data_IF_000109075621
#
_entry.id   IF_000109075621
#
_cell.length_a   1.000
_cell.length_b   1.000
_cell.length_c   1.000
_cell.angle_alpha   90.00
_cell.angle_beta   90.00
_cell.angle_gamma   90.00
#
_symmetry.space_group_name_H-M   'P 1'
#
loop_
_entity.id
_entity.type
_entity.pdbx_description
1 polymer ?
#
# COMPACT_ATOMS: atom_id res chain seq x y z
N UNK A 1 10.66 -5.53 -19.34
CA UNK A 1 10.66 -5.89 -18.29
C UNK A 1 9.30 -5.60 -17.69
N UNK A 2 8.24 -6.20 -16.81
CA UNK A 2 6.89 -6.23 -16.08
C UNK A 2 6.97 -5.88 -14.65
N UNK A 3 6.96 -5.01 -14.09
CA UNK A 3 6.74 -4.62 -12.57
C UNK A 3 5.32 -4.29 -12.23
N UNK A 4 4.76 -4.81 -10.90
CA UNK A 4 3.85 -4.64 -10.87
C UNK A 4 4.15 -3.58 -8.59
N UNK A 5 2.84 -3.45 -8.87
CA UNK A 5 3.11 -2.50 -7.34
C UNK A 5 3.95 -3.67 -6.00
N UNK A 6 4.72 -2.90 -5.61
CA UNK A 6 5.63 -3.40 -4.38
C UNK A 6 6.64 -4.83 -4.69
N UNK A 7 6.70 -4.87 -6.66
CA UNK A 7 7.95 -5.07 -6.79
C UNK A 7 8.87 -4.45 -6.53
N UNK A 8 10.64 -4.37 -6.31
CA UNK A 8 11.47 -3.83 -5.61
C UNK A 8 12.54 -3.49 -7.22
N UNK A 9 12.45 -2.04 -6.95
CA UNK A 9 14.10 -1.95 -7.76
C UNK A 9 15.27 -1.59 -7.15
N UNK A 10 16.48 -1.94 -7.81
CA UNK A 10 17.66 -1.33 -7.04
C UNK A 10 17.93 -0.70 -7.75
N UNK A 11 18.61 0.80 -7.59
CA UNK A 11 19.05 1.92 -8.36
C UNK A 11 20.69 1.46 -7.88
N UNK A 12 21.33 2.51 -9.10
CA UNK A 12 22.75 1.71 -9.32
C UNK A 12 23.84 2.46 -7.62
N UNK A 13 23.29 3.13 -7.02
CA UNK A 13 23.72 3.32 -5.65
C UNK A 13 23.46 2.29 -4.38
N UNK A 14 22.80 1.21 -5.05
CA UNK A 14 22.06 0.51 -3.82
C UNK A 14 20.58 1.02 -3.11
N UNK A 15 19.95 2.25 -3.42
CA UNK A 15 18.64 2.47 -2.61
C UNK A 15 17.66 1.79 -3.75
N UNK A 16 16.51 1.44 -3.01
CA UNK A 16 15.92 0.41 -2.75
C UNK A 16 14.49 1.28 -2.90
N UNK A 17 14.28 0.76 -4.29
CA UNK A 17 12.63 1.83 -4.56
C UNK A 17 12.05 0.78 -4.83
N UNK A 18 10.44 1.24 -4.11
CA UNK A 18 9.10 0.26 -3.98
C UNK A 18 8.52 0.63 -5.23
N UNK A 19 8.28 -0.61 -6.07
CA UNK A 19 7.05 0.22 -7.36
C UNK A 19 6.06 0.54 -7.09
N UNK A 20 5.44 1.66 -7.21
CA UNK A 20 3.92 2.24 -6.80
C UNK A 20 2.73 2.15 -7.60
N UNK A 21 2.07 1.16 -7.65
CA UNK A 21 0.72 1.24 -8.20
C UNK A 21 0.68 0.23 -9.78
N UNK A 22 0.34 1.10 -10.57
CA UNK A 22 0.26 0.65 -12.27
C UNK A 22 0.63 1.85 -13.11
N UNK A 23 0.47 3.00 -12.60
CA UNK A 23 0.83 3.91 -13.61
C UNK A 23 2.11 4.66 -14.04
N UNK A 24 3.14 4.34 -15.07
CA UNK A 24 4.26 4.22 -15.18
C UNK A 24 4.58 4.57 -16.47
N UNK A 25 5.15 5.87 -16.87
CA UNK A 25 5.80 6.18 -18.16
C UNK A 25 6.76 4.87 -19.00
N UNK A 26 7.06 5.20 -20.17
CA UNK A 26 7.18 3.98 -20.93
C UNK A 26 9.22 3.95 -20.65
N UNK A 27 9.54 4.80 -19.93
CA UNK A 27 11.14 5.26 -19.69
C UNK A 27 11.69 4.54 -18.44
N UNK A 28 10.48 4.44 -17.60
CA UNK A 28 10.77 3.95 -16.03
C UNK A 28 9.68 3.67 -15.30
N UNK A 29 9.85 3.75 -13.83
CA UNK A 29 8.68 2.84 -12.99
C UNK A 29 8.11 4.10 -11.99
N UNK A 30 7.02 4.99 -11.81
CA UNK A 30 7.04 5.41 -10.63
C UNK A 30 7.36 4.62 -9.04
N UNK A 31 7.81 5.35 -8.17
CA UNK A 31 8.30 4.54 -7.17
C UNK A 31 8.39 5.37 -5.90
N UNK A 32 8.39 4.31 -4.88
CA UNK A 32 8.46 5.35 -3.63
C UNK A 32 10.32 4.71 -3.05
N UNK A 33 11.05 5.31 -2.31
CA UNK A 33 12.29 5.24 -2.01
C UNK A 33 12.26 4.92 -1.09
N UNK A 34 12.17 2.94 -0.69
CA UNK A 34 12.10 2.93 1.32
C UNK A 34 13.40 2.73 1.59
N UNK A 35 14.41 2.15 1.12
CA UNK A 35 15.56 1.90 2.00
C UNK A 35 16.91 2.33 1.15
N UNK A 36 18.03 2.91 1.86
CA UNK A 36 19.35 3.43 1.60
C UNK A 36 20.16 2.49 1.99
N UNK A 37 21.90 2.54 1.39
CA UNK A 37 22.44 1.60 2.23
C UNK A 37 23.13 2.80 3.47
N UNK A 38 23.57 2.02 4.15
CA UNK A 38 24.47 2.75 5.24
C UNK A 38 25.33 3.85 5.42
N UNK A 39 26.11 3.63 3.97
CA UNK A 39 27.28 4.27 3.06
C UNK A 39 26.82 5.40 2.78
N UNK A 40 25.74 5.90 2.11
CA UNK A 40 24.86 6.77 1.26
C UNK A 40 24.04 7.83 2.68
N UNK A 41 23.22 6.99 3.66
CA UNK A 41 22.05 7.38 4.06
C UNK A 41 22.28 7.01 5.42
N UNK A 42 22.17 7.76 6.97
CA UNK A 42 21.75 7.41 8.35
C UNK A 42 20.22 8.37 8.47
N UNK A 43 19.47 7.61 9.06
CA UNK A 43 18.13 8.60 9.52
C UNK A 43 18.17 8.93 11.42
N UNK A 44 17.97 9.67 12.05
CA UNK A 44 17.79 10.09 13.56
C UNK A 44 16.84 9.15 13.70
N UNK A 45 15.55 8.16 12.96
CA UNK A 45 14.72 7.57 13.71
C UNK A 45 15.67 6.41 14.15
N UNK A 46 15.29 5.85 15.52
CA UNK A 46 15.54 4.48 16.29
C UNK A 46 15.08 3.24 15.36
N UNK A 47 14.36 3.54 14.77
CA UNK A 47 13.10 2.48 14.05
C UNK A 47 13.87 1.97 12.37
N UNK A 48 14.54 3.45 12.18
CA UNK A 48 15.15 3.23 10.64
C UNK A 48 16.05 2.07 10.42
N UNK A 49 17.61 1.91 11.20
CA UNK A 49 18.29 0.87 10.99
C UNK A 49 17.44 -0.30 10.44
N UNK A 50 17.99 -0.99 9.45
CA UNK A 50 18.10 -2.93 9.06
C UNK A 50 19.09 -3.12 9.06
N UNK A 51 19.19 -4.79 8.89
CA UNK A 51 20.48 -5.14 9.12
C UNK A 51 20.29 -6.30 10.71
N UNK A 52 20.77 -7.58 10.90
CA UNK A 52 21.38 -8.08 11.74
C UNK A 52 22.31 -9.21 11.61
N UNK A 53 23.59 -9.46 12.18
CA UNK A 53 23.93 -8.51 13.31
C UNK A 53 24.38 -6.93 13.21
N UNK A 54 24.51 -6.57 12.16
CA UNK A 54 24.76 -5.54 11.51
C UNK A 54 24.06 -4.67 10.92
N UNK A 55 24.04 -3.27 11.07
CA UNK A 55 22.92 -2.62 10.53
C UNK A 55 24.02 -2.08 8.75
N UNK A 56 22.96 -2.48 7.53
CA UNK A 56 23.43 -2.40 6.36
C UNK A 56 22.55 -1.40 5.58
N UNK A 57 21.53 -1.17 5.78
CA UNK A 57 20.25 0.00 5.43
C UNK A 57 19.73 0.58 6.20
N UNK A 58 18.99 1.61 6.61
CA UNK A 58 18.12 2.62 6.87
C UNK A 58 16.72 2.75 6.13
N UNK A 59 15.51 2.08 6.47
CA UNK A 59 14.21 2.96 6.13
C UNK A 59 14.22 4.40 6.33
N UNK A 60 13.52 4.75 4.96
CA UNK A 60 13.44 5.97 5.53
C UNK A 60 11.56 6.11 5.58
N UNK A 61 11.72 7.29 6.22
CA UNK A 61 10.51 8.00 7.18
C UNK A 61 9.68 8.65 7.42
N UNK A 62 8.62 9.29 6.60
CA UNK A 62 7.83 10.00 6.49
C UNK A 62 8.21 10.51 5.08
N UNK A 63 8.77 12.29 4.69
CA UNK A 63 9.38 12.61 3.77
C UNK A 63 10.78 12.42 3.60
N UNK A 64 11.46 12.04 4.44
CA UNK A 64 12.99 11.39 4.49
C UNK A 64 13.46 10.73 2.76
N UNK A 65 13.16 10.03 2.30
CA UNK A 65 13.18 9.16 1.27
C UNK A 65 13.09 10.64 -0.21
N UNK A 66 12.08 10.82 -0.38
CA UNK A 66 11.60 11.77 -1.22
C UNK A 66 12.75 13.31 -1.59
N UNK A 67 12.90 13.76 -0.26
CA UNK A 67 13.82 14.69 0.39
C UNK A 67 15.22 14.47 -0.28
N UNK A 68 15.90 13.34 0.45
CA UNK A 68 16.60 12.52 0.23
C UNK A 68 17.13 12.36 -1.10
N UNK A 69 16.23 12.00 -2.16
CA UNK A 69 16.47 11.57 -3.38
C UNK A 69 16.66 13.00 -4.52
N UNK A 70 15.71 13.88 -3.74
CA UNK A 70 15.51 15.23 -4.56
C UNK A 70 16.78 16.08 -4.54
N UNK A 71 17.41 15.42 -3.51
CA UNK A 71 18.58 16.93 -2.96
C UNK A 71 19.95 16.06 -3.45
N UNK A 72 20.02 14.98 -3.77
CA UNK A 72 21.06 14.10 -3.35
C UNK A 72 21.01 13.12 -4.95
N UNK A 73 20.07 12.55 -5.57
CA UNK A 73 19.79 11.69 -6.62
C UNK A 73 18.91 12.54 -7.46
N UNK A 74 18.79 13.97 -8.21
CA UNK A 74 18.15 13.82 -8.89
C UNK A 74 17.58 13.14 -10.09
N UNK A 75 18.50 12.31 -10.69
CA UNK A 75 18.58 11.32 -11.35
C UNK A 75 17.21 10.57 -11.78
N UNK A 76 16.90 9.98 -10.38
CA UNK A 76 15.45 9.75 -9.72
C UNK A 76 14.18 10.38 -10.18
N UNK A 77 14.34 10.30 -10.55
CA UNK A 77 12.73 11.87 -11.17
C UNK A 77 12.18 11.14 -12.58
N UNK A 78 11.01 10.89 -12.95
CA UNK A 78 10.60 10.37 -14.24
C UNK A 78 9.16 11.39 -14.47
N UNK A 79 9.24 12.14 -15.76
CA UNK A 79 8.20 12.86 -16.04
C UNK A 79 6.79 12.05 -16.15
N UNK A 80 5.81 12.16 -15.61
CA UNK A 80 4.15 11.63 -16.03
C UNK A 80 3.28 12.79 -16.67
N UNK A 81 3.46 12.31 -17.50
CA UNK A 81 3.00 13.26 -18.87
C UNK A 81 1.31 13.48 -18.17
N UNK A 82 0.79 12.24 -17.58
CA UNK A 82 -0.58 13.09 -17.57
C UNK A 82 -0.67 13.99 -16.61
N UNK A 83 0.27 13.53 -15.12
CA UNK A 83 0.33 14.85 -14.29
C UNK A 83 0.54 16.00 -14.39
N UNK A 84 1.44 15.89 -15.68
CA UNK A 84 2.30 17.35 -16.08
C UNK A 84 3.19 17.73 -15.01
N UNK A 85 3.68 16.71 -14.02
CA UNK A 85 4.68 16.91 -13.58
C UNK A 85 5.58 15.85 -13.61
N UNK A 86 7.17 15.90 -12.66
CA UNK A 86 7.75 14.71 -11.98
C UNK A 86 7.72 14.23 -10.77
N UNK A 87 7.88 12.75 -10.93
CA UNK A 87 7.78 12.36 -9.74
C UNK A 87 8.94 11.51 -9.51
N UNK A 88 9.12 10.88 -7.70
CA UNK A 88 10.29 10.26 -7.83
C UNK A 88 10.05 8.87 -8.67
N UNK A 89 10.89 8.12 -9.15
CA UNK A 89 11.01 6.96 -9.84
C UNK A 89 12.21 7.12 -10.31
N UNK A 90 12.39 5.38 -11.30
CA UNK A 90 13.75 4.74 -11.76
C UNK A 90 13.93 4.53 -12.55
N UNK A 91 14.20 5.54 -14.22
CA UNK A 91 14.69 6.02 -15.37
C UNK A 91 15.38 4.19 -15.50
N UNK A 92 14.81 3.47 -16.23
CA UNK A 92 15.27 2.11 -17.25
C UNK A 92 16.66 2.06 -16.79
N UNK A 93 17.49 3.05 -17.59
CA UNK A 93 19.17 2.58 -17.30
C UNK A 93 19.61 3.07 -15.97
N UNK A 94 19.14 3.64 -14.64
CA UNK A 94 19.74 3.36 -13.51
C UNK A 94 19.17 1.96 -13.01
N UNK A 95 18.40 1.14 -13.47
CA UNK A 95 18.19 0.14 -12.88
C UNK A 95 19.14 -0.95 -12.76
N UNK A 96 19.82 -1.23 -11.57
CA UNK A 96 21.05 -2.41 -11.19
C UNK A 96 20.35 -3.41 -10.95
N UNK A 97 18.97 -4.02 -10.53
CA UNK A 97 18.78 -5.10 -10.02
C UNK A 97 16.61 -5.09 -9.58
N UNK A 98 16.28 -6.07 -9.98
CA UNK A 98 15.10 -6.43 -9.54
C UNK A 98 14.71 -7.38 -8.16
N UNK A 99 14.14 -6.94 -6.95
CA UNK A 99 13.71 -7.68 -6.49
C UNK A 99 11.66 -7.70 -6.59
N UNK A 100 11.82 -9.35 -6.65
CA UNK A 100 10.11 -9.74 -6.82
C UNK A 100 9.74 -10.37 -5.25
N UNK A 101 8.43 -10.18 -4.66
CA UNK A 101 7.89 -10.97 -3.74
C UNK A 101 8.48 -12.30 -3.79
N UNK A 102 7.82 -12.98 -4.82
CA UNK A 102 7.36 -14.05 -4.88
C UNK A 102 8.87 -15.01 -4.96
N UNK A 103 9.82 -14.48 -6.03
CA UNK A 103 11.41 -14.54 -5.91
C UNK A 103 12.18 -14.92 -4.80
N UNK A 104 11.43 -13.75 -3.75
CA UNK A 104 11.87 -13.82 -1.89
C UNK A 104 11.06 -14.95 -1.41
N UNK A 105 10.22 -15.60 -1.99
CA UNK A 105 9.15 -15.93 -1.28
C UNK A 105 9.62 -17.42 -1.61
N UNK A 106 10.07 -17.79 -2.45
CA UNK A 106 10.67 -19.22 -3.28
C UNK A 106 11.69 -19.37 -2.01
N UNK A 107 12.90 -18.21 -2.51
CA UNK A 107 14.33 -18.14 -1.79
C UNK A 107 14.18 -18.71 -0.05
N UNK A 108 13.23 -18.08 0.86
CA UNK A 108 12.94 -18.81 1.95
C UNK A 108 12.43 -19.75 2.04
N UNK A 109 11.51 -21.07 1.22
CA UNK A 109 11.13 -22.23 0.75
C UNK A 109 12.06 -23.00 0.74
N UNK A 110 13.06 -22.90 0.23
CA UNK A 110 14.06 -23.40 -0.45
C UNK A 110 15.10 -23.98 0.27
N UNK A 111 15.29 -22.77 1.68
CA UNK A 111 16.41 -22.19 2.35
C UNK A 111 16.98 -24.12 3.06
N UNK A 112 17.87 -23.78 3.37
CA UNK A 112 18.71 -25.37 4.33
C UNK A 112 18.79 -25.12 5.81
N UNK A 113 18.03 -23.39 5.74
CA UNK A 113 18.54 -22.98 7.06
C UNK A 113 17.69 -21.71 7.52
N UNK A 114 17.09 -21.56 8.87
CA UNK A 114 15.72 -20.20 8.49
C UNK A 114 16.16 -19.69 9.88
N UNK A 115 16.48 -18.83 10.43
CA UNK A 115 16.10 -18.07 11.35
C UNK A 115 14.44 -18.34 12.06
N UNK A 116 14.49 -17.45 13.27
CA UNK A 116 13.03 -17.80 13.81
C UNK A 116 11.60 -16.96 13.32
N UNK A 117 12.03 -15.79 12.57
CA UNK A 117 11.33 -14.97 11.94
C UNK A 117 11.03 -15.51 10.59
N UNK A 118 11.85 -16.35 9.68
CA UNK A 118 11.63 -16.76 8.66
C UNK A 118 11.01 -18.47 9.03
N UNK A 119 11.05 -18.98 10.09
CA UNK A 119 10.01 -20.01 10.24
C UNK A 119 8.79 -19.62 10.70
N UNK A 120 8.56 -18.59 11.57
CA UNK A 120 7.25 -18.08 11.41
C UNK A 120 6.45 -17.48 10.34
N UNK A 121 7.45 -16.88 9.43
CA UNK A 121 6.72 -16.45 7.84
C UNK A 121 6.54 -17.72 7.10
N UNK A 122 7.20 -19.45 7.75
CA UNK A 122 6.89 -20.39 5.97
C UNK A 122 5.87 -20.38 6.80
N UNK A 123 5.81 -21.13 8.31
CA UNK A 123 4.71 -21.59 9.22
C UNK A 123 3.23 -20.55 8.95
N UNK A 124 3.22 -19.33 8.43
CA UNK A 124 1.70 -18.48 8.05
C UNK A 124 1.39 -18.61 6.63
N UNK A 125 2.53 -18.77 5.78
CA UNK A 125 2.52 -19.27 4.38
C UNK A 125 1.58 -20.74 4.50
N UNK A 126 1.95 -21.62 4.71
CA UNK A 126 1.35 -23.36 5.22
C UNK A 126 0.18 -23.50 5.49
N UNK A 127 -0.34 -22.02 6.39
CA UNK A 127 -1.35 -22.11 7.06
C UNK A 127 -2.23 -21.60 6.13
N UNK A 128 -2.07 -20.25 5.29
CA UNK A 128 -2.63 -19.66 4.43
C UNK A 128 -2.64 -20.48 3.11
N UNK A 129 -1.82 -21.44 2.89
CA UNK A 129 -2.55 -22.59 1.50
C UNK A 129 -3.33 -23.82 2.24
N UNK A 130 -3.36 -24.40 3.56
CA UNK A 130 -4.14 -25.15 4.15
C UNK A 130 -5.66 -24.60 4.28
N UNK A 131 -5.64 -23.76 4.71
CA UNK A 131 -6.88 -22.83 5.08
C UNK A 131 -7.62 -22.35 4.25
N UNK A 132 -7.12 -21.20 2.98
CA UNK A 132 -7.62 -20.22 2.31
C UNK A 132 -7.58 -21.29 0.96
N UNK A 133 -6.79 -22.01 0.66
CA UNK A 133 -6.36 -22.96 -0.81
C UNK A 133 -6.42 -21.78 -1.65
N UNK A 134 -4.83 -21.47 -0.82
CA UNK A 134 -4.33 -20.39 -1.96
C UNK A 134 -3.00 -21.49 -2.38
N UNK A 135 -2.70 -20.76 -3.46
CA UNK A 135 -0.62 -21.32 -3.69
C UNK A 135 0.33 -20.79 -3.59
N UNK A 136 1.19 -21.32 -3.14
CA UNK A 136 2.55 -20.30 -2.93
C UNK A 136 2.67 -19.59 -3.81
N UNK A 137 2.81 -19.70 -4.73
CA UNK A 137 2.40 -19.29 -6.19
C UNK A 137 1.86 -17.29 -6.11
N UNK A 138 1.08 -18.04 -5.35
CA UNK A 138 0.02 -16.69 -5.12
C UNK A 138 0.56 -15.47 -4.16
N UNK A 139 1.47 -16.11 -3.41
CA UNK A 139 2.18 -14.78 -2.50
C UNK A 139 3.16 -14.72 -2.50
N UNK A 140 3.35 -13.69 -1.84
CA UNK A 140 5.17 -13.17 -1.87
C UNK A 140 5.46 -12.42 -0.28
N UNK A 141 7.24 -12.41 -0.55
CA UNK A 141 7.25 -11.53 0.63
C UNK A 141 8.13 -10.23 0.52
N UNK A 142 7.59 -9.08 1.64
CA UNK A 142 7.96 -8.06 1.26
C UNK A 142 8.68 -7.34 2.65
N UNK A 143 9.02 -5.87 2.33
CA UNK A 143 10.01 -5.39 3.14
C UNK A 143 11.24 -5.87 3.53
N UNK A 144 11.49 -6.07 4.75
CA UNK A 144 12.83 -6.82 5.11
C UNK A 144 13.27 -7.81 5.19
N UNK A 145 12.65 -8.86 4.91
CA UNK A 145 12.60 -10.32 4.49
C UNK A 145 12.76 -10.88 3.06
N UNK A 146 12.40 -9.51 1.99
CA UNK A 146 12.81 -9.91 0.85
C UNK A 146 14.13 -9.65 0.39
N UNK A 147 14.32 -8.28 1.38
CA UNK A 147 16.17 -8.37 1.01
C UNK A 147 17.12 -8.62 1.78
N UNK A 148 16.73 -9.49 2.86
CA UNK A 148 17.53 -10.69 3.73
C UNK A 148 18.09 -9.32 5.12
N UNK A 149 17.58 -8.25 5.19
CA UNK A 149 17.96 -7.31 6.58
C UNK A 149 17.04 -7.75 7.32
N UNK A 150 16.36 -8.21 7.44
CA UNK A 150 15.57 -8.48 8.87
C UNK A 150 16.35 -8.81 9.85
N UNK A 151 15.62 -8.02 11.58
CA UNK A 151 15.55 -8.77 12.08
C UNK A 151 15.21 -9.44 12.87
N UNK A 152 15.76 -11.03 13.37
CA UNK A 152 14.67 -11.98 13.38
C UNK A 152 14.01 -11.62 14.44
N UNK A 153 14.15 -10.96 15.80
CA UNK A 153 13.53 -10.24 17.15
C UNK A 153 12.84 -9.34 16.93
N UNK A 154 12.85 -8.16 15.90
CA UNK A 154 12.25 -6.58 15.69
C UNK A 154 11.21 -6.89 14.51
N UNK A 155 11.84 -7.36 13.89
CA UNK A 155 11.14 -6.98 11.88
C UNK A 155 9.61 -8.02 12.01
N UNK A 156 8.41 -7.15 11.44
CA UNK A 156 7.46 -7.39 11.22
C UNK A 156 7.52 -8.23 10.06
N UNK A 157 6.21 -9.08 9.50
CA UNK A 157 6.15 -10.42 8.69
C UNK A 157 5.07 -9.36 7.86
N UNK A 158 5.94 -9.04 6.54
CA UNK A 158 5.24 -8.33 4.84
C UNK A 158 4.86 -9.28 4.15
N UNK A 159 3.86 -9.72 4.07
CA UNK A 159 3.62 -11.09 2.72
C UNK A 159 2.78 -9.92 1.76
N UNK A 160 3.08 -10.49 0.75
CA UNK A 160 1.77 -10.04 -0.79
C UNK A 160 1.52 -10.73 -1.28
N UNK A 161 0.09 -10.51 -1.34
CA UNK A 161 -1.57 -11.55 -1.41
C UNK A 161 -1.44 -11.35 -3.06
N UNK A 162 -1.41 -12.27 -4.21
CA UNK A 162 -1.56 -11.57 -5.50
C UNK A 162 -3.27 -11.98 -6.02
N UNK A 163 -3.49 -10.98 -6.66
CA UNK A 163 -4.83 -11.16 -7.61
C UNK A 163 -6.26 -10.90 -6.17
N UNK A 164 -7.39 -10.12 -7.00
CA UNK A 164 -8.47 -9.96 -6.23
C UNK A 164 -9.23 -11.43 -5.39
N UNK A 165 -9.16 -12.29 -6.30
CA UNK A 165 -9.86 -13.22 -5.77
C UNK A 165 -9.18 -14.39 -4.61
N UNK A 166 -8.05 -13.97 -4.49
CA UNK A 166 -7.21 -14.80 -3.38
C UNK A 166 -7.55 -13.62 -2.02
N UNK A 167 -7.25 -12.75 -2.34
CA UNK A 167 -7.62 -11.68 -1.41
C UNK A 167 -8.99 -11.79 -0.82
N UNK A 168 -10.05 -12.05 -1.25
CA UNK A 168 -11.24 -12.54 -0.98
C UNK A 168 -11.22 -13.96 0.02
N UNK A 169 -10.42 -14.92 -0.50
CA UNK A 169 -10.28 -16.45 0.26
C UNK A 169 -9.18 -16.01 1.02
N UNK A 170 -8.43 -15.02 1.52
CA UNK A 170 -7.90 -14.46 2.51
C UNK A 170 -8.84 -14.33 3.82
N UNK A 171 -9.37 -13.36 3.02
CA UNK A 171 -10.20 -12.30 4.14
C UNK A 171 -11.23 -13.35 4.99
N UNK A 172 -12.21 -13.94 4.03
CA UNK A 172 -12.22 -15.33 4.83
C UNK A 172 -11.84 -16.10 5.45
N UNK A 173 -10.29 -16.57 5.15
CA UNK A 173 -9.92 -17.23 6.26
C UNK A 173 -9.53 -16.87 7.07
N UNK A 174 -8.87 -15.48 7.22
CA UNK A 174 -8.64 -14.47 8.16
C UNK A 174 -9.79 -14.55 8.89
N UNK A 175 -11.02 -13.80 8.81
CA UNK A 175 -11.72 -14.21 9.54
C UNK A 175 -12.34 -15.21 10.34
N UNK A 176 -11.91 -16.48 9.80
CA UNK A 176 -12.13 -17.96 10.67
C UNK A 176 -10.98 -17.96 11.65
N UNK A 177 -10.06 -17.45 11.42
CA UNK A 177 -8.68 -18.00 12.04
C UNK A 177 -9.09 -16.75 13.38
N UNK A 178 -9.19 -15.78 13.14
CA UNK A 178 -9.73 -14.27 14.12
C UNK A 178 -10.26 -14.54 15.04
N UNK A 179 -11.36 -15.36 14.90
CA UNK A 179 -12.68 -15.56 15.70
C UNK A 179 -12.30 -17.03 16.37
N UNK A 180 -11.43 -17.58 16.27
CA UNK A 180 -10.82 -18.65 17.24
C UNK A 180 -10.17 -18.60 18.27
N UNK A 181 -10.53 -19.22 19.37
CA UNK A 181 -9.74 -18.94 20.79
C UNK A 181 -8.77 -18.89 20.71
N UNK A 182 -8.26 -20.02 20.03
CA UNK A 182 -6.56 -20.70 20.49
C UNK A 182 -6.08 -20.42 18.98
N UNK A 183 -6.48 -19.32 18.33
CA UNK A 183 -5.53 -19.29 16.84
C UNK A 183 -4.53 -18.71 17.22
N UNK A 184 -3.18 -18.88 16.73
CA UNK A 184 -2.38 -18.25 16.83
C UNK A 184 -2.08 -16.75 15.84
N UNK A 185 -3.14 -16.57 14.83
CA UNK A 185 -3.29 -15.90 14.52
C UNK A 185 -4.82 -14.81 14.68
N UNK A 186 -4.51 -13.56 15.16
CA UNK A 186 -5.11 -12.30 15.74
C UNK A 186 -5.36 -10.96 15.06
N UNK A 187 -6.42 -10.52 14.99
CA UNK A 187 -6.34 -9.53 14.31
C UNK A 187 -5.81 -8.05 15.04
N UNK A 188 -4.89 -7.56 14.55
CA UNK A 188 -4.16 -6.34 15.04
C UNK A 188 -5.00 -5.51 15.78
N UNK A 189 -5.86 -5.17 15.14
CA UNK A 189 -6.54 -4.13 15.81
C UNK A 189 -8.01 -4.49 17.20
N UNK A 190 -7.66 -5.90 17.45
CA UNK A 190 -7.80 -6.61 18.72
C UNK A 190 -7.45 -5.99 20.10
N UNK A 191 -6.16 -5.69 19.92
CA UNK A 191 -5.02 -5.53 20.39
C UNK A 191 -5.18 -3.75 21.23
N UNK A 192 -4.64 -3.15 22.11
CA UNK A 192 -4.36 -1.67 22.13
C UNK A 192 -3.98 -1.02 21.12
N UNK A 193 -4.24 -0.33 20.39
CA UNK A 193 -4.08 0.77 19.48
C UNK A 193 -3.25 1.94 20.11
N UNK A 194 -2.17 2.40 20.55
CA UNK A 194 -1.68 3.16 20.46
C UNK A 194 -0.51 4.11 19.05
N UNK A 195 -1.29 5.42 18.45
CA UNK A 195 -1.15 6.37 17.94
C UNK A 195 -0.88 7.72 18.77
N UNK A 196 0.25 7.88 19.14
CA UNK A 196 0.61 8.71 19.84
C UNK A 196 0.46 10.76 19.19
N UNK A 197 0.23 10.08 17.75
CA UNK A 197 0.74 11.17 16.87
C UNK A 197 -0.37 11.43 16.06
N UNK A 198 -1.79 10.68 15.99
CA UNK A 198 -2.53 11.14 15.12
C UNK A 198 -2.74 12.51 14.41
N UNK A 199 -2.77 12.34 13.38
CA UNK A 199 -2.49 13.72 12.49
C UNK A 199 -3.65 13.85 11.15
N UNK A 200 -4.39 13.30 11.28
CA UNK A 200 -5.84 13.61 10.48
C UNK A 200 -6.75 14.00 10.88
N UNK A 201 -7.12 15.36 10.61
CA UNK A 201 -7.97 16.40 11.94
C UNK A 201 -9.83 16.07 11.09
N UNK A 202 -9.90 15.16 10.08
CA UNK A 202 -11.53 15.07 9.55
C UNK A 202 -11.53 13.56 9.78
N UNK A 203 -10.87 12.81 10.40
CA UNK A 203 -10.71 11.36 10.40
C UNK A 203 -9.97 10.94 12.03
N UNK A 204 -11.05 10.75 12.53
CA UNK A 204 -10.56 10.29 14.16
C UNK A 204 -9.85 9.23 14.22
N UNK A 205 -9.12 8.97 15.65
CA UNK A 205 -8.63 7.74 15.86
C UNK A 205 -9.55 6.18 15.63
N UNK A 206 -10.41 6.70 16.83
CA UNK A 206 -11.48 5.68 17.03
C UNK A 206 -11.70 4.93 15.45
N UNK A 207 -12.41 6.41 14.84
CA UNK A 207 -13.08 6.12 13.34
C UNK A 207 -11.76 5.34 12.46
N UNK A 208 -10.66 5.44 12.60
CA UNK A 208 -9.22 5.02 12.11
C UNK A 208 -9.33 3.14 13.00
N UNK A 209 -9.56 3.36 13.92
CA UNK A 209 -9.33 1.73 14.34
C UNK A 209 -10.68 0.93 14.02
N UNK A 210 -11.76 1.93 13.98
CA UNK A 210 -13.10 0.58 13.45
C UNK A 210 -12.76 0.35 11.66
N UNK A 211 -12.32 1.40 11.15
CA UNK A 211 -12.13 0.99 9.82
C UNK A 211 -11.12 -0.01 9.40
N UNK A 212 -9.80 0.13 10.26
CA UNK A 212 -8.65 -0.72 10.18
C UNK A 212 -9.03 -2.28 10.53
N UNK A 213 -9.84 -2.20 11.70
CA UNK A 213 -10.28 -3.44 12.42
C UNK A 213 -11.05 -4.43 11.19
N UNK A 214 -11.98 -4.00 10.09
CA UNK A 214 -12.65 -4.72 9.35
C UNK A 214 -11.84 -4.92 7.89
N UNK A 215 -10.25 -3.92 7.58
CA UNK A 215 -9.79 -4.28 6.41
C UNK A 215 -9.32 -6.16 6.10
N UNK A 216 -9.20 -6.25 7.53
CA UNK A 216 -8.68 -8.50 7.75
C UNK A 216 -7.22 -8.52 6.78
N UNK A 217 -6.23 -7.67 6.85
CA UNK A 217 -5.54 -7.90 6.24
C UNK A 217 -4.04 -7.63 6.97
N UNK A 218 -4.38 -7.15 8.73
CA UNK A 218 -3.68 -6.64 9.69
C UNK A 218 -3.89 -8.03 10.66
N UNK A 219 -2.53 -8.30 11.09
CA UNK A 219 -2.88 -9.43 11.78
C UNK A 219 -1.27 -9.36 13.20
N UNK A 220 -1.61 -10.49 14.00
CA UNK A 220 -0.60 -10.48 14.53
C UNK A 220 0.05 -12.38 14.88
N UNK A 221 0.82 -12.76 14.96
CA UNK A 221 0.96 -14.06 15.00
C UNK A 221 1.21 -14.50 16.26
N UNK A 222 1.22 -15.37 16.99
CA UNK A 222 2.15 -15.92 18.04
C UNK A 222 2.94 -16.58 17.90
N UNK A 223 4.31 -16.43 18.18
CA UNK A 223 5.63 -17.01 17.99
C UNK A 223 6.23 -17.93 18.90
N UNK A 224 5.12 -18.04 19.92
CA UNK A 224 5.63 -19.02 21.26
C UNK A 224 5.99 -18.42 22.41
N UNK A 225 6.57 -16.69 22.00
CA UNK A 225 7.50 -16.20 23.13
C UNK A 225 6.73 -14.23 22.89
N UNK A 226 6.33 -14.00 21.74
CA UNK A 226 6.13 -12.76 21.14
C UNK A 226 4.47 -12.94 20.04
N UNK A 227 3.99 -11.67 19.91
CA UNK A 227 3.24 -11.69 19.20
C UNK A 227 3.79 -10.68 18.24
N UNK A 228 4.68 -11.27 17.25
CA UNK A 228 4.89 -10.56 15.89
C UNK A 228 3.78 -10.03 15.40
N UNK A 229 3.82 -8.46 14.68
CA UNK A 229 2.47 -8.05 13.32
C UNK A 229 3.14 -8.71 12.38
N UNK A 230 1.77 -8.94 11.23
CA UNK A 230 2.04 -9.79 10.19
C UNK A 230 0.42 -8.38 9.51
N UNK A 231 1.57 -8.28 8.05
CA UNK A 231 0.81 -7.68 7.03
C UNK A 231 0.53 -8.14 5.88
N UNK A 232 -0.65 -8.31 5.29
CA UNK A 232 -1.26 -8.95 4.13
C UNK A 232 -1.73 -8.27 2.94
N UNK A 233 -0.74 -7.93 1.80
CA UNK A 233 -0.18 -6.46 1.34
C UNK A 233 -1.08 -7.33 -0.54
N UNK A 234 -2.15 -6.50 -0.47
CA UNK A 234 -2.58 -6.72 -1.58
C UNK A 234 -2.11 -6.45 -3.06
N UNK A 235 -1.97 -7.22 -3.90
CA UNK A 235 -1.38 -6.82 -5.56
C UNK A 235 -2.30 -7.79 -6.73
N UNK A 236 -2.35 -6.82 -7.54
CA UNK A 236 -2.82 -6.98 -8.93
C UNK A 236 -2.29 -8.37 -9.36
N UNK A 237 -2.74 -9.54 -10.16
CA UNK A 237 -2.39 -10.42 -10.48
C UNK A 237 -1.90 -10.00 -12.22
N UNK A 238 -0.95 -10.45 -12.89
CA UNK A 238 -0.89 -9.77 -14.12
C UNK A 238 -2.01 -9.76 -14.76
N UNK A 239 -2.80 -10.63 -14.77
CA UNK A 239 -3.84 -10.75 -15.55
C UNK A 239 -5.07 -9.39 -15.28
N UNK A 240 -4.79 -9.07 -13.93
CA UNK A 240 -5.47 -7.84 -13.74
C UNK A 240 -5.11 -6.72 -13.41
N UNK A 241 -3.91 -6.49 -13.95
CA UNK A 241 -3.38 -5.51 -14.47
C UNK A 241 -3.21 -5.15 -16.09
N UNK A 242 -3.66 -3.67 -15.85
CA UNK A 242 -3.89 -3.55 -17.38
C UNK A 242 -2.93 -1.95 -17.32
N UNK A 243 -1.95 -1.38 -18.60
CA UNK A 243 -1.64 -0.67 -18.65
C UNK A 243 -2.43 0.58 -19.05
N UNK A 244 -3.23 1.43 -18.12
CA UNK A 244 -3.53 2.72 -18.80
C UNK A 244 -2.75 3.52 -18.84
N UNK A 245 -1.93 3.92 -19.07
CA UNK A 245 -0.80 5.21 -19.09
C UNK A 245 -1.15 5.84 -20.28
N UNK A 246 -1.21 5.06 -21.62
CA UNK A 246 -1.24 5.66 -22.77
C UNK A 246 -2.57 6.31 -22.78
N UNK A 247 -3.60 5.77 -22.18
CA UNK A 247 -4.91 6.07 -22.51
C UNK A 247 -5.43 7.49 -21.86
N UNK A 248 -4.70 7.92 -20.87
CA UNK A 248 -4.72 8.85 -20.12
C UNK A 248 -4.07 9.90 -20.65
N UNK A 249 -4.92 11.31 -21.09
CA UNK A 249 -4.20 12.08 -21.93
C UNK A 249 -3.85 13.20 -20.46
N UNK A 250 -4.37 13.73 -19.94
CA UNK A 250 -4.13 14.47 -18.89
C UNK A 250 -5.12 14.73 -17.58
N UNK A 251 -4.43 14.83 -16.30
CA UNK A 251 -5.06 14.41 -15.17
C UNK A 251 -4.74 16.50 -14.09
N UNK A 252 -5.90 17.17 -14.52
CA UNK A 252 -6.04 18.61 -14.35
C UNK A 252 -6.75 18.48 -12.50
N UNK A 253 -5.74 19.62 -11.71
CA UNK A 253 -6.58 19.58 -10.75
C UNK A 253 -7.37 21.08 -10.64
N UNK A 254 -8.75 20.63 -10.09
CA UNK A 254 -9.86 21.43 -10.20
C UNK A 254 -10.20 22.46 -9.06
N UNK A 255 -10.07 21.40 -7.92
CA UNK A 255 -10.44 22.16 -6.64
C UNK A 255 -10.38 21.61 -5.57
N UNK A 256 -10.53 21.62 -4.52
CA UNK A 256 -10.78 21.03 -3.15
C UNK A 256 -11.94 20.28 -3.05
N UNK A 257 -12.81 19.43 -2.83
CA UNK A 257 -14.09 18.97 -2.59
C UNK A 257 -14.37 18.10 -1.52
N UNK A 258 -16.09 18.36 -0.55
CA UNK A 258 -16.37 17.29 0.46
C UNK A 258 -17.55 17.43 -0.11
N UNK A 259 -17.53 15.58 -0.39
CA UNK A 259 -18.86 14.91 -0.93
C UNK A 259 -19.51 14.07 -0.01
N UNK A 260 -20.80 13.38 0.26
CA UNK A 260 -21.53 12.79 0.52
C UNK A 260 -21.53 11.56 -1.14
N UNK A 261 -21.21 10.67 -0.90
CA UNK A 261 -21.78 9.43 -1.61
C UNK A 261 -21.80 7.85 -1.36
N UNK A 262 -22.47 6.80 -2.33
CA UNK A 262 -22.58 5.49 -2.23
C UNK A 262 -21.43 4.91 -2.99
N UNK A 263 -21.03 3.75 -2.34
CA UNK A 263 -19.86 2.42 -3.47
C UNK A 263 -21.14 1.92 -4.03
N UNK A 264 -20.28 2.15 -5.51
CA UNK A 264 -21.55 1.21 -6.87
C UNK A 264 -20.54 0.48 -7.37
N UNK A 265 -18.83 0.37 -6.93
CA UNK A 265 -18.15 -0.79 -7.58
C UNK A 265 -16.41 -0.02 -6.53
N UNK A 266 -16.63 -1.64 -5.45
CA UNK A 266 -15.44 -1.99 -5.26
C UNK A 266 -14.71 -2.99 -5.32
N UNK A 267 -14.04 -3.49 -6.33
CA UNK A 267 -13.45 -4.26 -7.55
C UNK A 267 -12.26 -4.27 -6.85
N UNK A 268 -11.61 -2.59 -6.83
CA UNK A 268 -10.30 -1.97 -7.59
C UNK A 268 -10.31 -1.57 -5.88
N UNK A 269 -10.65 -1.77 -4.60
CA UNK A 269 -10.56 -1.49 -3.36
C UNK A 269 -9.44 -2.02 -2.52
N UNK A 270 -9.05 -2.95 -2.81
CA UNK A 270 -7.83 -3.66 -2.18
C UNK A 270 -6.85 -3.01 -2.43
N UNK A 271 -5.98 -2.86 -3.42
CA UNK A 271 -4.99 -2.38 -4.45
C UNK A 271 -4.46 -0.46 -4.07
N UNK A 272 -3.50 -0.57 -4.76
CA UNK A 272 -2.73 0.90 -4.51
C UNK A 272 -2.47 1.33 -5.86
N UNK A 273 -3.44 2.06 -6.60
CA UNK A 273 -4.40 3.14 -5.55
C UNK A 273 -5.56 2.22 -5.15
N UNK A 274 -6.29 2.42 -4.13
CA UNK A 274 -7.62 2.19 -4.07
C UNK A 274 -8.15 2.65 -4.38
N UNK A 275 -9.47 2.11 -5.55
CA UNK A 275 -9.86 3.12 -6.64
C UNK A 275 -12.04 2.44 -5.92
N UNK A 276 -12.63 3.50 -6.01
CA UNK A 276 -13.89 3.13 -5.39
C UNK A 276 -14.62 4.06 -6.48
N UNK A 277 -15.56 3.40 -7.37
CA UNK A 277 -16.73 3.72 -7.83
C UNK A 277 -17.57 4.39 -7.28
N UNK A 278 -18.42 5.32 -7.22
CA UNK A 278 -19.31 6.51 -6.56
C UNK A 278 -19.95 6.91 -7.29
N UNK A 279 -21.55 7.06 -6.88
CA UNK A 279 -22.00 8.27 -6.95
C UNK A 279 -22.22 8.66 -6.02
N UNK A 280 -22.30 10.34 -6.55
CA UNK A 280 -22.17 11.45 -5.72
C UNK A 280 -24.02 11.53 -5.09
N UNK A 281 -24.22 11.79 -3.86
CA UNK A 281 -25.73 11.84 -3.04
C UNK A 281 -25.45 13.54 -2.62
N UNK A 282 -24.66 14.18 -2.14
CA UNK A 282 -24.44 15.21 -1.95
C UNK A 282 -23.12 16.09 -2.23
N UNK A 283 -22.86 17.23 -2.82
CA UNK A 283 -22.20 18.03 -2.78
C UNK A 283 -22.42 18.74 -1.21
N UNK A 284 -21.14 18.43 -0.40
CA UNK A 284 -21.07 19.61 0.99
C UNK A 284 -20.22 20.75 1.12
N UNK A 285 -19.52 21.02 -0.05
CA UNK A 285 -18.66 22.05 -0.60
C UNK A 285 -17.61 21.82 -1.81
N UNK A 286 -17.42 22.44 -2.75
CA UNK A 286 -16.55 22.83 -3.73
C UNK A 286 -17.06 23.42 -4.97
N UNK A 287 -16.45 22.90 -5.76
CA UNK A 287 -16.66 23.45 -7.67
C UNK A 287 -18.15 22.44 -7.52
N UNK A 288 -18.96 22.61 -8.78
CA UNK A 288 -20.50 21.90 -9.09
C UNK A 288 -20.52 20.87 -9.86
N UNK A 289 -19.07 20.60 -10.50
CA UNK A 289 -18.59 19.61 -11.53
C UNK A 289 -18.42 18.71 -10.64
N UNK A 290 -18.21 18.32 -8.99
CA UNK A 290 -17.74 17.51 -8.57
C UNK A 290 -18.90 16.69 -7.97
N UNK A 291 -20.31 17.37 -8.96
CA UNK A 291 -21.72 16.19 -8.75
C UNK A 291 -21.77 14.64 -9.71
N UNK A 292 -20.61 15.50 -11.06
CA UNK A 292 -20.64 14.64 -12.32
C UNK A 292 -19.37 13.35 -11.38
N UNK A 293 -18.91 13.38 -10.24
CA UNK A 293 -17.78 12.50 -9.63
C UNK A 293 -17.88 11.12 -9.66
N UNK A 294 -17.45 9.87 -10.60
CA UNK A 294 -17.76 8.63 -10.75
C UNK A 294 -16.56 7.95 -10.07
N UNK A 295 -15.60 8.83 -9.37
CA UNK A 295 -14.41 7.55 -8.67
C UNK A 295 -14.08 8.53 -7.68
N UNK A 296 -13.57 7.23 -6.22
CA UNK A 296 -12.22 8.43 -5.65
C UNK A 296 -11.29 7.50 -5.98
N UNK A 297 -10.20 7.77 -6.09
CA UNK A 297 -8.47 7.32 -6.01
C UNK A 297 -7.83 7.74 -4.80
N UNK A 298 -7.64 6.52 -4.10
CA UNK A 298 -6.34 6.85 -3.06
C UNK A 298 -5.09 6.27 -3.07
N UNK A 299 -4.32 7.10 -2.90
CA UNK A 299 -2.87 6.72 -2.85
C UNK A 299 -2.19 6.58 -1.54
N UNK A 300 -3.16 6.91 -0.66
CA UNK A 300 -3.40 6.97 0.76
C UNK A 300 -3.93 5.68 1.52
N UNK A 301 -2.44 4.64 2.31
CA UNK A 301 -2.80 3.31 2.76
C UNK A 301 -3.92 3.17 3.78
N UNK A 302 -4.36 4.53 4.59
CA UNK A 302 -5.28 4.81 5.57
C UNK A 302 -6.57 4.21 4.98
N UNK A 303 -6.92 4.39 3.56
CA UNK A 303 -8.16 4.63 2.91
C UNK A 303 -8.22 3.85 1.91
N UNK A 304 -7.04 2.82 1.84
CA UNK A 304 -7.43 1.35 1.13
C UNK A 304 -8.27 0.52 2.08
N UNK A 305 -9.46 -0.16 1.42
CA UNK A 305 -10.35 -1.17 1.63
C UNK A 305 -11.03 -0.38 2.85
N UNK A 306 -11.29 0.61 2.50
CA UNK A 306 -11.77 1.94 3.28
C UNK A 306 -13.56 1.56 3.28
N UNK A 307 -14.18 1.32 2.34
CA UNK A 307 -15.67 0.83 2.13
C UNK A 307 -15.57 -0.17 1.27
N UNK A 308 -17.17 -0.57 1.13
CA UNK A 308 -17.29 -1.31 0.40
C UNK A 308 -18.72 -1.10 -0.63
N UNK A 309 -19.22 -1.89 -1.70
CA UNK A 309 -20.55 -1.92 -2.25
C UNK A 309 -21.42 -1.42 -1.48
N UNK A 310 -23.21 -0.77 -2.16
CA UNK A 310 -23.99 0.23 -0.88
C UNK A 310 -23.60 1.01 0.56
N UNK A 311 -22.39 0.89 0.48
CA UNK A 311 -22.15 2.24 1.82
C UNK A 311 -22.30 3.37 1.38
N UNK A 312 -22.64 4.12 2.35
CA UNK A 312 -22.35 5.65 2.36
C UNK A 312 -21.26 6.13 2.93
N UNK A 313 -20.60 6.53 2.33
CA UNK A 313 -19.05 7.38 2.69
C UNK A 313 -19.54 8.69 2.51
N UNK A 314 -18.53 9.55 3.68
CA UNK A 314 -18.01 10.86 3.24
C UNK A 314 -16.30 10.89 2.92
N UNK A 315 -16.25 11.75 2.07
CA UNK A 315 -14.88 12.11 1.33
C UNK A 315 -14.24 13.70 1.03
N UNK A 316 -13.55 13.74 2.10
CA UNK A 316 -12.43 15.09 1.67
C UNK A 316 -10.84 15.04 0.39
N UNK A 317 -11.07 15.51 -0.84
CA UNK A 317 -9.99 15.64 -1.31
C UNK A 317 -9.84 16.20 -2.28
N UNK A 318 -8.86 16.34 -3.52
CA UNK A 318 -8.78 16.74 -4.63
C UNK A 318 -9.75 16.69 -5.75
N UNK A 319 -10.67 17.48 -6.15
CA UNK A 319 -11.66 16.85 -7.27
C UNK A 319 -10.67 17.31 -8.55
N UNK A 320 -10.65 16.13 -9.19
CA UNK A 320 -9.46 16.14 -10.86
C UNK A 320 -10.75 15.86 -11.78
N UNK A 321 -10.34 16.66 -13.34
CA UNK A 321 -10.83 16.53 -14.17
C UNK A 321 -9.75 15.54 -14.87
N UNK A 322 -9.86 13.90 -15.27
CA UNK A 322 -9.18 13.12 -16.16
C UNK A 322 -9.65 13.02 -17.23
N UNK A 323 -9.01 13.64 -18.16
CA UNK A 323 -8.95 13.51 -20.06
C UNK A 323 -8.77 12.18 -20.08
N UNK A 324 -9.41 11.36 -20.92
CA UNK A 324 -8.77 10.00 -21.38
C UNK A 324 -8.84 10.33 -23.17
N UNK A 325 -8.92 9.56 -24.21
CA UNK A 325 -8.87 9.75 -25.22
C UNK A 325 -10.20 9.75 -25.96
N UNK A 326 -11.04 9.46 -25.19
CA UNK A 326 -12.62 8.75 -25.66
C UNK A 326 -13.40 9.61 -24.91
N UNK A 327 -12.86 9.97 -23.59
CA UNK A 327 -14.16 10.93 -22.72
C UNK A 327 -12.99 11.64 -21.49
N UNK A 328 -14.32 12.52 -20.84
CA UNK A 328 -13.68 12.98 -19.97
C UNK A 328 -14.21 12.59 -18.45
N UNK A 329 -13.97 12.11 -17.32
CA UNK A 329 -14.13 11.72 -15.90
C UNK A 329 -13.65 12.98 -15.12
N UNK A 330 -14.45 12.71 -13.62
CA UNK A 330 -14.17 13.31 -12.35
C UNK A 330 -14.15 12.51 -11.65
N UNK A 331 -12.78 12.83 -11.03
CA UNK A 331 -12.52 12.04 -9.88
C UNK A 331 -12.08 12.63 -8.58
N UNK A 332 -12.41 12.47 -7.69
CA UNK A 332 -11.43 12.76 -5.97
C UNK A 332 -10.29 11.49 -5.85
N UNK A 333 -9.04 12.69 -5.73
CA UNK A 333 -7.92 12.20 -5.29
C UNK A 333 -7.75 12.14 -4.11
N UNK A 334 -7.14 11.14 -3.13
CA UNK A 334 -5.99 11.30 -2.33
C UNK A 334 -4.83 10.97 -2.11
N UNK A 335 -3.70 12.01 -1.79
CA UNK A 335 -2.56 11.34 -2.64
C UNK A 335 -1.98 12.25 -1.05
N UNK A 336 -0.39 12.55 -1.13
CA UNK A 336 0.38 13.73 -0.57
C UNK A 336 0.42 15.17 -1.32
N UNK A 337 -0.52 16.12 -0.52
CA UNK A 337 -0.32 17.31 -0.73
C UNK A 337 -0.29 18.13 0.58
N UNK A 338 -0.15 19.84 0.44
CA UNK A 338 -0.52 20.79 1.63
C UNK A 338 -1.10 20.54 2.41
N UNK A 339 -2.87 19.39 1.84
CA UNK A 339 -3.79 19.25 2.69
C UNK A 339 -3.56 17.60 3.25
N UNK A 340 -2.57 16.98 3.39
CA UNK A 340 -2.52 15.50 3.61
C UNK A 340 -3.28 15.59 4.98
N UNK A 341 -3.31 16.31 5.77
CA UNK A 341 -3.92 16.01 7.03
C UNK A 341 -5.73 16.02 7.52
N UNK A 342 -6.15 16.69 5.81
CA UNK A 342 -7.59 17.53 5.76
C UNK A 342 -7.87 16.35 4.98
N UNK A 343 -7.62 15.16 4.53
CA UNK A 343 -8.30 14.38 3.77
C UNK A 343 -8.97 13.45 4.46
N UNK A 344 -9.84 12.86 3.85
CA UNK A 344 -10.46 11.86 4.56
C UNK A 344 -11.60 11.07 3.28
N UNK A 345 -11.24 9.65 3.92
CA UNK A 345 -12.54 9.01 3.53
C UNK A 345 -12.87 7.40 4.58
N UNK A 346 -14.02 7.98 4.78
CA UNK A 346 -14.46 7.15 5.88
C UNK A 346 -16.32 7.13 5.57
N UNK A 347 -16.57 5.89 6.22
CA UNK A 347 -18.36 5.82 6.79
C UNK A 347 -18.88 6.72 7.12
N UNK A 348 -20.23 7.66 6.26
CA UNK A 348 -20.99 8.98 6.65
C UNK A 348 -21.50 7.95 8.14
N UNK A 349 -21.76 6.67 8.37
CA UNK A 349 -22.28 7.07 9.68
C UNK A 349 -21.77 5.34 9.69
N UNK A 350 -21.13 5.75 11.20
CA UNK A 350 -20.19 4.56 11.70
C UNK A 350 -20.88 3.89 12.83
N UNK A 351 -21.33 2.26 12.85
CA UNK A 351 -21.98 2.10 14.40
C UNK A 351 -21.41 2.01 15.36
N UNK A 352 -22.14 2.55 16.19
CA UNK A 352 -21.03 2.83 17.74
C UNK A 352 -20.26 4.18 17.86
N UNK A 353 -19.98 4.59 16.84
CA UNK A 353 -19.29 6.10 16.55
C UNK A 353 -20.34 7.15 16.69
#
# INVERSE_FOLDING_TARGET
MRLRDRDYIVGVEGILFRVLGYLHPPDGYVCEPEYAPKTIFKSSNPRAPRGYPEVAYFKFYGDEGLKFVEKNYPSYRIYVKPLRTYLVGVPLELISAIRKPQDGLTRIMEASSRDKLLNDTVEIVDILCETANLSVSDIGVFGSILHGFHNPNLSDIDLVIYGSRCIVKLKECLSELYSMEDSRLRNEYDFPVEKPRWIFRNYSLKEYIFHERRKMIYGKYWDGDRWVKVEFEPVKSYDEYRDEYTEIVSIDKVGWVKLESVIVDDSSVYFTPAVYGVEVTKLVSGPREALDTSKIVSYIDEFRLQAWRDEEVYVEGMLERVIRRDRVEYQVSLTYCDRYVDQVLKLRRIPGL
#
